data_IF_523046709417
#
_entry.id   IF_523046709417
#
_cell.length_a   1.000
_cell.length_b   1.000
_cell.length_c   1.000
_cell.angle_alpha   90.00
_cell.angle_beta   90.00
_cell.angle_gamma   90.00
#
_symmetry.space_group_name_H-M   'P 1'
#
loop_
_entity.id
_entity.type
_entity.pdbx_description
1 polymer ?
#
# COMPACT_ATOMS: atom_id res chain seq x y z
N UNK A 1 2.24 15.45 14.15
CA UNK A 1 1.37 14.08 14.71
C UNK A 1 1.90 13.44 13.02
N UNK A 2 2.28 11.78 13.60
CA UNK A 2 3.01 11.14 12.29
C UNK A 2 1.80 10.27 11.82
N UNK A 3 1.84 10.47 10.41
CA UNK A 3 0.63 8.96 9.48
C UNK A 3 0.70 7.95 10.54
N UNK A 4 1.93 7.75 10.43
CA UNK A 4 2.01 6.45 11.44
C UNK A 4 1.32 6.05 12.18
N UNK A 5 0.47 6.45 13.28
CA UNK A 5 -0.25 6.37 14.61
C UNK A 5 -1.70 5.93 13.67
N UNK A 6 -2.16 6.88 12.55
CA UNK A 6 -3.09 6.26 12.20
C UNK A 6 -3.20 4.66 11.47
N UNK A 7 -2.49 4.97 10.79
CA UNK A 7 -1.58 3.27 10.30
C UNK A 7 -1.71 2.12 11.23
N UNK A 8 -1.23 2.22 12.03
CA UNK A 8 -0.92 1.49 13.13
C UNK A 8 -2.49 1.48 14.01
N UNK A 9 -3.54 2.13 14.55
CA UNK A 9 -4.74 2.14 14.41
C UNK A 9 -5.26 1.32 13.62
N UNK A 10 -5.27 0.87 12.12
CA UNK A 10 -5.92 0.14 11.20
C UNK A 10 -5.29 -1.40 11.42
N UNK A 11 -4.06 -1.15 11.62
CA UNK A 11 -3.52 -2.41 11.39
C UNK A 11 -4.36 -3.42 13.33
N UNK A 12 -3.71 -2.48 14.05
CA UNK A 12 -4.43 -3.59 15.12
C UNK A 12 -5.56 -3.86 15.14
N UNK A 13 -6.92 -2.99 14.12
CA UNK A 13 -8.12 -3.38 14.10
C UNK A 13 -8.00 -4.69 13.33
N UNK A 14 -7.55 -4.62 11.95
CA UNK A 14 -7.44 -5.82 11.11
C UNK A 14 -6.79 -7.22 11.66
N UNK A 15 -5.59 -6.83 12.86
CA UNK A 15 -5.45 -8.05 13.61
C UNK A 15 -5.77 -8.27 14.63
N UNK A 16 -6.80 -7.99 14.97
CA UNK A 16 -8.15 -8.34 15.72
C UNK A 16 -9.15 -8.94 15.59
N UNK A 17 -9.69 -8.80 14.45
CA UNK A 17 -10.80 -9.00 13.47
C UNK A 17 -10.08 -10.58 13.05
N UNK A 18 -9.16 -10.62 12.14
CA UNK A 18 -8.50 -11.76 11.87
C UNK A 18 -7.06 -11.39 12.41
N UNK A 19 -6.33 -12.35 13.40
CA UNK A 19 -5.31 -12.58 13.61
C UNK A 19 -4.17 -13.25 13.02
N UNK A 20 -4.85 -14.23 11.78
CA UNK A 20 -4.50 -15.20 10.97
C UNK A 20 -3.99 -14.42 9.99
N UNK A 21 -3.74 -13.38 9.94
CA UNK A 21 -3.40 -12.21 8.18
C UNK A 21 -2.62 -11.78 8.52
N UNK A 22 -1.78 -12.16 7.74
CA UNK A 22 -0.01 -11.48 7.51
C UNK A 22 -0.26 -10.00 7.23
N UNK A 23 -0.01 -8.66 7.66
CA UNK A 23 -0.47 -7.83 7.68
C UNK A 23 1.03 -7.00 7.26
N UNK A 24 1.42 -6.45 6.31
CA UNK A 24 2.56 -5.57 5.88
C UNK A 24 2.16 -4.29 5.56
N UNK A 25 3.14 -3.26 6.61
CA UNK A 25 2.73 -2.28 6.31
C UNK A 25 4.47 -1.71 5.54
N UNK A 26 4.05 -1.46 4.11
CA UNK A 26 5.04 -0.90 3.26
C UNK A 26 5.38 0.98 3.71
N UNK A 27 6.10 0.85 4.18
CA UNK A 27 6.46 2.86 3.93
C UNK A 27 6.80 3.17 2.71
N UNK A 28 6.40 4.07 2.07
CA UNK A 28 6.98 4.60 1.23
C UNK A 28 7.27 6.24 1.34
N UNK A 29 8.84 6.20 1.33
CA UNK A 29 9.87 7.58 1.59
C UNK A 29 9.70 7.51 3.07
N UNK A 30 11.20 8.18 3.35
CA UNK A 30 11.24 8.69 5.14
C UNK A 30 10.60 9.88 5.65
N UNK A 31 8.96 8.99 5.76
CA UNK A 31 8.20 10.31 6.57
C UNK A 31 7.46 11.12 5.74
N UNK A 32 7.31 11.87 6.81
CA UNK A 32 6.61 13.30 6.15
C UNK A 32 6.90 14.31 5.34
N UNK A 33 8.28 14.44 4.97
CA UNK A 33 8.96 15.38 3.97
C UNK A 33 9.50 14.87 2.58
N UNK A 34 9.56 13.31 2.17
CA UNK A 34 9.80 12.97 0.91
C UNK A 34 8.24 12.61 0.01
N UNK A 35 6.69 13.08 1.26
CA UNK A 35 5.63 13.03 -0.10
C UNK A 35 5.69 14.32 -0.97
N UNK A 36 6.08 15.19 -0.43
CA UNK A 36 6.15 16.77 -1.28
C UNK A 36 7.62 16.84 -2.24
N UNK A 37 8.60 16.14 -1.92
CA UNK A 37 9.66 15.96 -3.13
C UNK A 37 9.99 14.88 -4.42
N UNK A 38 8.86 13.22 -3.83
CA UNK A 38 9.30 12.37 -4.59
C UNK A 38 8.06 12.43 -5.48
N UNK A 39 8.06 11.82 -7.01
CA UNK A 39 7.52 11.78 -7.84
C UNK A 39 6.25 10.69 -7.24
N UNK A 40 5.09 10.68 -7.77
CA UNK A 40 4.45 9.26 -7.61
C UNK A 40 4.94 8.03 -8.30
N UNK A 41 5.71 8.25 -9.18
CA UNK A 41 6.28 7.44 -9.87
C UNK A 41 7.43 6.44 -9.28
N UNK A 42 8.02 7.72 -8.52
CA UNK A 42 9.17 6.85 -7.68
C UNK A 42 8.84 6.13 -6.55
N UNK A 43 7.84 6.95 -6.06
CA UNK A 43 6.99 6.39 -4.75
C UNK A 43 6.73 4.86 -4.98
N UNK A 44 5.53 4.73 -5.92
CA UNK A 44 5.44 3.64 -7.02
C UNK A 44 6.36 2.48 -7.09
N UNK A 45 8.16 3.09 -7.10
CA UNK A 45 8.45 2.13 -7.63
C UNK A 45 9.12 1.82 -6.13
N UNK A 46 9.79 2.82 -5.35
CA UNK A 46 9.36 2.05 -4.00
C UNK A 46 8.89 0.73 -2.75
N UNK A 47 6.99 1.49 -3.18
CA UNK A 47 6.14 0.52 -2.92
C UNK A 47 6.47 -0.62 -3.77
N UNK A 48 6.79 -1.23 -5.02
CA UNK A 48 6.98 -2.37 -5.57
C UNK A 48 7.93 -2.97 -5.12
N UNK A 49 8.90 -2.76 -4.76
CA UNK A 49 10.20 -2.87 -4.02
C UNK A 49 10.03 -3.61 -2.68
N UNK A 50 9.28 -2.73 -1.76
CA UNK A 50 9.07 -3.30 -0.86
C UNK A 50 7.85 -4.58 -0.91
N UNK A 51 6.76 -4.87 -1.85
CA UNK A 51 6.29 -5.94 -1.83
C UNK A 51 6.83 -7.17 -2.56
N UNK A 52 7.64 -6.79 -3.59
CA UNK A 52 8.82 -7.68 -3.87
C UNK A 52 9.57 -8.50 -3.22
N UNK A 53 9.81 -7.93 -2.00
CA UNK A 53 11.00 -8.35 -1.43
C UNK A 53 10.60 -8.91 -0.09
N UNK A 54 9.16 -9.25 -0.29
CA UNK A 54 8.39 -10.20 0.46
C UNK A 54 7.90 -11.15 -0.23
N UNK A 55 8.73 -12.40 0.36
CA UNK A 55 7.88 -13.61 -0.19
C UNK A 55 6.71 -14.18 0.12
N UNK A 56 6.12 -13.52 1.28
CA UNK A 56 4.31 -13.78 1.50
C UNK A 56 3.59 -12.99 0.38
N UNK A 57 3.75 -12.04 -0.47
CA UNK A 57 3.55 -11.68 -1.49
C UNK A 57 3.46 -12.38 -2.45
N UNK A 58 4.31 -13.16 -2.79
CA UNK A 58 4.74 -13.76 -4.61
C UNK A 58 3.34 -14.47 -4.85
N UNK A 59 2.58 -15.19 -4.06
CA UNK A 59 0.98 -16.15 -4.52
C UNK A 59 -0.10 -15.25 -4.41
N UNK A 60 0.32 -13.68 -4.46
CA UNK A 60 -0.64 -12.99 -4.24
C UNK A 60 -1.07 -12.31 -3.26
N UNK A 61 -1.06 -11.22 -2.94
CA UNK A 61 -2.20 -10.35 -1.76
C UNK A 61 -3.29 -9.05 -2.08
N UNK A 62 -3.65 -8.81 -1.08
CA UNK A 62 -4.86 -7.64 -1.60
C UNK A 62 -4.07 -6.19 -0.95
N UNK A 63 -4.22 -5.62 -2.20
CA UNK A 63 -3.95 -3.78 -1.72
C UNK A 63 -4.55 -3.68 -1.19
N UNK A 64 -4.26 -2.40 0.08
CA UNK A 64 -5.58 -1.67 0.47
C UNK A 64 -4.58 -0.17 0.35
N UNK A 65 -5.33 0.71 -0.19
CA UNK A 65 -4.91 1.81 -0.01
C UNK A 65 -6.08 2.79 0.57
N UNK A 66 -5.56 3.99 1.47
CA UNK A 66 -6.46 4.84 1.93
C UNK A 66 -5.66 6.19 1.71
N UNK A 67 -6.48 7.33 1.45
CA UNK A 67 -6.31 8.56 0.71
C UNK A 67 -5.08 8.67 -0.37
N UNK A 68 -4.49 9.48 -0.40
CA UNK A 68 -3.09 9.55 -1.33
C UNK A 68 -2.54 7.61 -1.81
N UNK A 69 -2.49 6.83 -0.48
CA UNK A 69 -2.22 5.46 -1.10
C UNK A 69 -2.68 4.43 -1.82
N UNK A 70 -3.98 4.72 -2.01
CA UNK A 70 -4.86 3.94 -3.04
C UNK A 70 -4.40 5.00 -4.25
N UNK A 71 -3.87 6.02 -4.79
CA UNK A 71 -3.41 6.35 -5.93
C UNK A 71 -2.14 5.41 -6.49
N UNK A 72 -1.10 5.43 -5.30
CA UNK A 72 0.09 4.44 -5.53
C UNK A 72 -0.43 2.96 -5.55
N UNK A 73 -1.26 2.42 -5.18
CA UNK A 73 -1.56 1.28 -5.03
C UNK A 73 -2.30 0.83 -6.60
N UNK A 74 -3.00 1.83 -6.90
CA UNK A 74 -3.80 1.59 -7.94
C UNK A 74 -2.64 1.61 -9.72
N UNK A 75 -1.60 2.50 -9.02
CA UNK A 75 -0.42 2.78 -9.79
C UNK A 75 0.35 1.43 -9.96
N UNK A 76 0.51 1.12 -9.22
CA UNK A 76 1.06 -0.33 -8.94
C UNK A 76 0.20 -1.60 -9.33
N UNK A 77 -0.65 -1.57 -9.51
CA UNK A 77 -1.84 -2.44 -9.74
C UNK A 77 -1.56 -1.73 -11.78
N UNK A 78 -1.57 -1.14 -11.96
CA UNK A 78 -1.77 -0.68 -13.58
C UNK A 78 0.02 -1.71 -14.18
N UNK A 79 1.16 -0.71 -13.15
CA UNK A 79 2.51 -1.02 -14.04
C UNK A 79 3.08 -2.04 -13.78
N UNK A 80 2.91 -3.20 -12.49
CA UNK A 80 3.66 -4.10 -11.74
C UNK A 80 2.47 -5.32 -11.69
N UNK A 81 1.08 -5.40 -12.09
CA UNK A 81 0.67 -6.60 -11.70
C UNK A 81 0.94 -7.68 -13.19
N UNK A 82 1.72 -7.20 -14.05
CA UNK A 82 2.28 -8.41 -14.95
C UNK A 82 3.72 -9.04 -15.11
N UNK A 83 4.16 -8.02 -14.38
CA UNK A 83 5.63 -7.47 -13.88
C UNK A 83 6.37 -8.59 -12.54
N UNK A 84 5.11 -8.62 -11.49
CA UNK A 84 5.88 -8.82 -10.20
C UNK A 84 4.61 -9.54 -9.39
N UNK A 85 5.15 -9.53 -8.06
CA UNK A 85 3.75 -10.01 -7.54
C UNK A 85 2.36 -9.77 -7.47
N UNK A 86 1.37 -10.85 -7.72
CA UNK A 86 -0.04 -10.18 -8.42
C UNK A 86 -0.86 -9.70 -6.93
N UNK A 87 -1.49 -8.91 -7.71
CA UNK A 87 -2.35 -8.53 -6.56
C UNK A 87 -3.92 -8.59 -6.90
N UNK A 88 -4.49 -9.73 -6.04
CA UNK A 88 -5.77 -10.48 -6.67
C UNK A 88 -7.14 -9.47 -5.89
N UNK A 89 -7.07 -8.80 -5.37
CA UNK A 89 -8.13 -8.03 -4.97
C UNK A 89 -7.38 -6.62 -4.25
N UNK A 90 -7.91 -5.59 -5.02
CA UNK A 90 -7.79 -4.23 -4.87
C UNK A 90 -8.71 -3.44 -3.99
N UNK A 91 -8.64 -3.04 -2.64
CA UNK A 91 -9.47 -2.23 -1.79
C UNK A 91 -9.17 -0.85 -2.00
N UNK A 92 -9.42 0.20 -1.76
CA UNK A 92 -9.48 1.79 -1.72
C UNK A 92 -10.62 2.37 -1.18
N UNK A 93 -10.20 3.48 -0.15
CA UNK A 93 -10.98 4.41 0.65
C UNK A 93 -9.93 5.78 -0.52
N UNK A 94 -11.22 6.10 -1.38
CA UNK A 94 -10.86 7.78 -1.72
C UNK A 94 -12.11 7.85 -1.21
N UNK A 95 -11.76 9.47 -0.69
CA UNK A 95 -13.06 10.01 -0.26
C UNK A 95 -13.11 11.25 -1.07
N UNK A 96 -13.64 10.46 -2.26
CA UNK A 96 -14.37 11.34 -3.56
C UNK A 96 -14.91 10.54 -4.49
N UNK A 97 -15.75 10.95 -4.49
CA UNK A 97 -17.19 10.34 -5.68
C UNK A 97 -16.50 10.54 -6.73
N UNK A 98 -16.45 9.39 -7.67
CA UNK A 98 -16.36 9.93 -9.57
C UNK A 98 -17.45 8.73 -9.59
N UNK A 99 -18.43 7.95 -9.71
CA UNK A 99 -18.86 7.97 -11.09
C UNK A 99 -18.72 9.11 -12.23
#
# INVERSE_FOLDING_TARGET
MSYAWMMNGIISKIQKLNPDWDLINCEVGNGALDTFFMSIEQQTDELAKCINSDPRTYDGFIGVGYSNGAFLMRNYLQKYNHVKAPMLRYVSSWFLLWC
#
